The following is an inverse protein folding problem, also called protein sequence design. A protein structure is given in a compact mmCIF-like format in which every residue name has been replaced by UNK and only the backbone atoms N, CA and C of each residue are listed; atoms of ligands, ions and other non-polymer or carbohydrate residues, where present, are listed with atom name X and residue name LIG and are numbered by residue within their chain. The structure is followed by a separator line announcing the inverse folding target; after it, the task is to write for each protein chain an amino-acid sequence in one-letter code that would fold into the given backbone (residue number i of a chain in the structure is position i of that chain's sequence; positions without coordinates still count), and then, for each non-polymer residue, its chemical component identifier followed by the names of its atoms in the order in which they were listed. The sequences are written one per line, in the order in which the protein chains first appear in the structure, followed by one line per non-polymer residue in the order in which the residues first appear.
data_IF_857377130691
#
_entry.id   IF_857377130691
#
_cell.length_a   1.000
_cell.length_b   1.000
_cell.length_c   1.000
_cell.angle_alpha   90.00
_cell.angle_beta   90.00
_cell.angle_gamma   90.00
#
_symmetry.space_group_name_H-M   'P 1'
#
loop_
_entity.id
_entity.type
_entity.pdbx_description
1 polymer ?
#
# COMPACT_ATOMS: atom_id res chain seq x y z
N UNK A 1 3.82 -36.81 -11.86
CA UNK A 1 3.02 -36.51 -11.05
C UNK A 1 2.54 -34.97 -10.33
N UNK A 2 1.38 -34.65 -10.95
CA UNK A 2 0.97 -33.06 -11.44
C UNK A 2 0.79 -32.79 -9.58
N UNK A 3 1.16 -31.72 -9.94
CA UNK A 3 1.00 -30.70 -8.08
C UNK A 3 -0.56 -30.23 -8.21
N UNK A 4 -1.17 -30.67 -6.78
CA UNK A 4 -2.21 -30.82 -6.55
C UNK A 4 -2.70 -28.92 -6.36
N UNK A 5 -1.99 -27.87 -6.98
CA UNK A 5 -2.53 -26.38 -7.77
C UNK A 5 -2.42 -26.60 -9.07
N UNK A 6 -2.08 -27.91 -9.97
CA UNK A 6 -1.98 -27.71 -11.19
C UNK A 6 -3.69 -28.41 -11.75
N UNK A 7 -3.91 -29.38 -10.75
CA UNK A 7 -4.79 -30.46 -10.67
C UNK A 7 -6.05 -29.43 -10.28
N UNK A 8 -6.22 -28.53 -9.78
CA UNK A 8 -7.20 -27.21 -9.32
C UNK A 8 -7.71 -26.66 -10.21
N UNK A 9 -6.40 -26.16 -11.13
CA UNK A 9 -6.71 -25.27 -12.06
C UNK A 9 -6.76 -25.53 -13.66
N UNK A 10 -7.17 -27.36 -13.81
CA UNK A 10 -7.68 -28.19 -15.03
C UNK A 10 -9.46 -28.19 -14.00
N UNK A 11 -9.74 -28.23 -12.96
CA UNK A 11 -11.14 -28.05 -12.68
C UNK A 11 -11.72 -27.18 -12.46
N UNK A 12 -11.25 -25.67 -12.40
CA UNK A 12 -11.76 -24.66 -12.53
C UNK A 12 -11.67 -24.22 -14.04
N UNK A 13 -11.20 -24.76 -15.35
CA UNK A 13 -11.16 -24.17 -16.43
C UNK A 13 -10.31 -23.46 -16.90
N UNK A 14 -9.16 -23.20 -16.15
CA UNK A 14 -7.82 -22.23 -16.11
C UNK A 14 -8.11 -20.87 -15.91
N UNK A 15 -9.22 -20.52 -15.04
CA UNK A 15 -9.94 -19.20 -14.92
C UNK A 15 -9.41 -18.82 -13.72
N UNK A 16 -9.35 -19.43 -12.54
CA UNK A 16 -8.98 -18.72 -11.56
C UNK A 16 -7.40 -17.71 -10.87
N UNK A 17 -6.65 -18.28 -12.11
CA UNK A 17 -5.60 -17.27 -11.74
C UNK A 17 -5.26 -16.01 -12.45
N UNK A 18 -6.12 -16.01 -13.45
CA UNK A 18 -6.37 -14.34 -14.49
C UNK A 18 -6.52 -13.45 -13.53
N UNK A 19 -8.20 -13.62 -12.82
CA UNK A 19 -8.77 -12.57 -12.04
C UNK A 19 -7.41 -12.44 -10.59
N UNK A 20 -6.60 -13.22 -10.12
CA UNK A 20 -6.09 -13.07 -8.70
C UNK A 20 -4.41 -12.36 -9.72
N UNK A 21 -4.18 -12.43 -10.61
CA UNK A 21 -2.91 -11.82 -11.15
C UNK A 21 -3.30 -10.47 -11.36
N UNK A 22 -4.62 -10.17 -12.03
CA UNK A 22 -4.71 -8.19 -11.86
C UNK A 22 -5.52 -7.95 -10.89
N UNK A 23 -5.46 -8.40 -10.19
CA UNK A 23 -5.36 -8.00 -8.42
C UNK A 23 -4.43 -7.59 -7.81
N UNK A 24 -3.27 -8.73 -8.24
CA UNK A 24 -1.98 -8.48 -7.71
C UNK A 24 -1.07 -7.07 -8.11
N UNK A 25 -1.59 -7.13 -9.34
CA UNK A 25 -1.30 -6.03 -10.50
C UNK A 25 -1.67 -4.80 -9.82
N UNK A 26 -2.83 -4.75 -9.75
CA UNK A 26 -3.68 -3.09 -8.99
C UNK A 26 -2.97 -3.04 -7.46
N UNK A 27 -3.20 -3.85 -6.51
CA UNK A 27 -2.58 -3.61 -5.56
C UNK A 27 -0.87 -3.50 -5.41
N UNK A 28 0.26 -3.86 -6.51
CA UNK A 28 1.21 -3.55 -6.66
C UNK A 28 1.53 -2.05 -6.57
N UNK A 29 0.18 -1.69 -8.07
CA UNK A 29 0.87 -0.29 -8.36
C UNK A 29 0.05 0.52 -7.01
N UNK A 30 -1.17 0.11 -6.26
CA UNK A 30 -1.01 0.93 -5.17
C UNK A 30 0.22 1.21 -4.07
N UNK A 31 0.29 -0.13 -3.88
CA UNK A 31 1.65 0.17 -3.15
C UNK A 31 2.68 1.04 -3.28
N UNK A 32 3.14 0.62 -5.08
CA UNK A 32 4.09 1.52 -5.44
C UNK A 32 3.69 3.41 -5.35
N UNK A 33 2.57 3.75 -5.44
CA UNK A 33 2.08 4.75 -5.54
C UNK A 33 2.16 5.39 -4.12
N UNK A 34 1.66 4.63 -2.88
CA UNK A 34 1.32 5.16 -1.95
C UNK A 34 3.22 5.29 -0.68
N UNK A 35 4.17 4.13 -1.57
CA UNK A 35 5.31 4.60 -1.38
C UNK A 35 5.90 5.94 -1.48
N UNK A 36 5.82 6.54 -2.89
CA UNK A 36 6.07 7.50 -2.84
C UNK A 36 5.72 8.27 -2.41
N UNK A 37 4.62 8.58 -2.03
CA UNK A 37 3.71 9.28 -0.97
C UNK A 37 4.68 9.96 0.52
N UNK A 38 4.68 8.54 0.96
CA UNK A 38 5.57 8.24 2.21
C UNK A 38 7.27 9.22 2.16
N UNK A 39 8.15 9.07 0.82
CA UNK A 39 8.75 9.32 0.66
C UNK A 39 9.02 10.88 -0.15
N UNK A 40 7.87 11.49 -0.81
CA UNK A 40 7.61 12.91 -0.72
C UNK A 40 7.43 13.24 0.88
N UNK A 41 7.01 13.08 1.79
CA UNK A 41 6.59 13.24 3.19
C UNK A 41 7.95 13.57 3.80
N UNK A 42 8.58 12.39 3.81
CA UNK A 42 9.66 12.17 4.39
C UNK A 42 11.08 13.55 3.90
N UNK A 43 10.95 13.80 2.75
CA UNK A 43 12.20 14.76 2.01
C UNK A 43 11.22 15.83 2.89
N UNK A 44 9.99 16.36 2.54
CA UNK A 44 9.65 17.54 2.82
C UNK A 44 9.69 17.88 4.46
N UNK A 45 9.73 16.59 5.06
CA UNK A 45 9.87 16.92 6.92
C UNK A 45 11.44 16.78 6.80
N UNK A 46 12.35 16.35 6.37
CA UNK A 46 13.75 16.41 6.06
C UNK A 46 14.29 17.96 5.71
N UNK A 47 13.77 18.65 4.84
CA UNK A 47 13.70 19.88 5.02
C UNK A 47 13.40 20.65 6.03
N UNK A 48 12.15 20.67 6.42
CA UNK A 48 11.65 21.37 8.00
C UNK A 48 12.65 21.35 8.92
N UNK A 49 13.36 19.61 9.07
CA UNK A 49 14.02 19.02 10.49
C UNK A 49 15.73 20.29 9.94
N UNK A 50 15.83 20.46 8.94
CA UNK A 50 17.05 21.49 8.47
C UNK A 50 16.93 22.72 8.92
N UNK A 51 15.81 23.42 8.82
CA UNK A 51 15.59 24.79 9.10
C UNK A 51 15.35 24.52 10.42
N UNK A 52 14.74 24.14 11.02
CA UNK A 52 14.71 24.20 12.59
C UNK A 52 16.25 23.87 13.32
N UNK A 53 17.02 23.33 13.09
CA UNK A 53 18.04 23.39 13.64
C UNK A 53 18.31 24.21 14.69
N UNK A 54 18.31 23.09 16.37
CA UNK A 54 18.46 23.83 17.89
C UNK A 54 17.19 23.94 18.45
N UNK A 55 16.30 24.43 17.15
CA UNK A 55 14.97 24.18 18.19
C UNK A 55 14.21 23.20 18.27
N UNK A 56 14.28 22.72 19.97
CA UNK A 56 14.02 21.21 19.87
C UNK A 56 12.24 20.83 19.64
N UNK A 57 11.33 21.84 20.05
CA UNK A 57 9.98 21.55 20.29
C UNK A 57 9.70 21.60 18.72
N UNK A 58 10.20 22.85 17.68
CA UNK A 58 9.72 22.28 16.48
C UNK A 58 10.65 21.41 16.28
N UNK A 59 11.38 20.55 16.22
CA UNK A 59 11.98 19.31 15.85
C UNK A 59 11.21 18.04 16.19
N UNK A 60 10.60 18.21 17.57
CA UNK A 60 9.66 17.32 17.35
C UNK A 60 8.23 17.64 17.18
N UNK A 61 7.24 18.30 17.37
CA UNK A 61 6.94 18.94 16.18
C UNK A 61 6.56 18.61 14.72
N UNK A 62 7.63 18.57 14.27
CA UNK A 62 7.56 18.31 12.59
C UNK A 62 7.94 16.40 12.95
N UNK A 63 8.74 16.16 13.61
CA UNK A 63 8.68 14.31 13.51
C UNK A 63 7.48 13.65 13.84
N UNK A 64 6.28 14.60 15.18
CA UNK A 64 4.75 14.05 15.62
C UNK A 64 3.86 14.41 14.22
N UNK A 65 4.26 15.14 13.78
CA UNK A 65 3.42 15.89 12.21
C UNK A 65 3.71 14.57 11.18
N UNK A 66 4.81 14.50 11.00
CA UNK A 66 5.40 13.59 10.12
C UNK A 66 4.55 11.79 10.06
N UNK A 67 4.73 11.57 11.12
CA UNK A 67 4.37 10.04 12.12
C UNK A 67 2.40 10.27 11.80
N UNK A 68 1.92 11.48 11.86
CA UNK A 68 0.32 11.55 11.71
C UNK A 68 -0.13 11.51 10.32
N UNK A 69 1.30 11.99 9.40
CA UNK A 69 0.78 11.71 8.18
C UNK A 69 1.25 10.28 7.67
N UNK A 70 1.95 9.75 7.66
CA UNK A 70 2.66 8.72 6.63
C UNK A 70 1.44 7.64 7.83
N UNK A 71 0.67 7.37 9.10
CA UNK A 71 -0.13 6.61 9.07
C UNK A 71 -1.48 6.83 8.66
N UNK A 72 -2.11 8.22 8.27
CA UNK A 72 -2.97 8.71 7.51
C UNK A 72 -2.63 8.14 6.06
N UNK A 73 -1.52 8.08 5.33
CA UNK A 73 -0.85 7.50 3.97
C UNK A 73 -1.17 5.99 3.81
N UNK A 74 -1.14 5.32 4.77
CA UNK A 74 -0.65 3.77 5.62
C UNK A 74 -2.28 3.59 5.39
N UNK A 75 -3.61 4.14 6.46
CA UNK A 75 -4.59 3.91 6.36
C UNK A 75 -5.42 3.81 5.17
N UNK A 76 -5.32 4.82 4.04
CA UNK A 76 -5.63 4.89 2.92
C UNK A 76 -5.28 3.98 1.85
N UNK A 77 -4.25 3.50 2.13
CA UNK A 77 -3.47 2.22 1.48
C UNK A 77 -3.80 0.94 1.76
N UNK A 78 -4.11 1.12 2.78
CA UNK A 78 -4.98 -0.42 3.32
C UNK A 78 -6.53 -0.69 2.45
N UNK A 79 -6.76 0.75 2.73
CA UNK A 79 -8.78 1.22 2.37
C UNK A 79 -8.37 0.96 0.68
N UNK A 80 -7.41 1.25 0.24
CA UNK A 80 -7.36 0.85 -1.39
C UNK A 80 -7.36 -0.65 -1.42
N UNK A 81 -6.25 -0.90 -1.08
CA UNK A 81 -5.91 -2.29 -1.12
C UNK A 81 -7.36 -3.19 -0.82
N UNK A 82 -8.02 -2.96 0.20
CA UNK A 82 -9.42 -3.61 0.51
C UNK A 82 -10.38 -3.59 -0.42
N UNK A 83 -10.18 -2.68 -0.96
CA UNK A 83 -11.59 -2.53 -1.99
C UNK A 83 -10.97 -3.42 -3.03
N UNK A 84 -9.96 -3.59 -4.00
CA UNK A 84 -9.53 -4.64 -4.68
C UNK A 84 -9.43 -6.01 -3.84
N UNK A 85 -9.60 -6.53 -2.95
CA UNK A 85 -9.62 -7.70 -2.13
C UNK A 85 -11.39 -8.10 -1.79
N UNK A 86 -11.91 -7.10 -1.97
CA UNK A 86 -13.04 -7.04 -1.33
C UNK A 86 -14.33 -6.79 -2.64
N UNK A 87 -13.83 -6.39 -3.40
CA UNK A 87 -14.72 -6.45 -5.04
C UNK A 87 -14.95 -7.74 -5.66
N UNK A 88 -14.38 -9.09 -5.16
CA UNK A 88 -14.78 -10.20 -5.69
C UNK A 88 -16.15 -10.94 -4.81
N UNK A 89 -16.41 -10.65 -3.43
CA UNK A 89 -17.35 -10.63 -3.25
C UNK A 89 -18.67 -10.93 -3.56
N UNK A 90 -18.97 -9.98 -4.30
CA UNK A 90 -20.69 -8.76 -5.18
C UNK A 90 -21.06 -9.84 -6.28
N UNK A 91 -20.30 -11.06 -6.69
CA UNK A 91 -21.31 -11.76 -7.40
C UNK A 91 -21.70 -13.08 -7.05
N UNK A 92 -22.52 -12.65 -6.16
CA UNK A 92 -23.81 -13.90 -6.04
C UNK A 92 -25.14 -13.79 -6.75
#
# INVERSE_FOLDING_TARGET
MKSSFELALERTGGNLNKIDDAKKSKIAEIEIKFKSKIAEAELAAKERLLKARGDREKIEQIQSDLDVEIASINSKSEREKNKIRDDTDTSA
#
